data_IF_740431253365
#
_entry.id   IF_740431253365
#
_cell.length_a   1.000
_cell.length_b   1.000
_cell.length_c   1.000
_cell.angle_alpha   90.00
_cell.angle_beta   90.00
_cell.angle_gamma   90.00
#
_symmetry.space_group_name_H-M   'P 1'
#
loop_
_entity.id
_entity.type
_entity.pdbx_description
1 polymer ?
#
# COMPACT_ATOMS: atom_id res chain seq x y z
N UNK A 1 -55.63 10.62 -24.81
CA UNK A 1 -53.99 10.07 -24.42
C UNK A 1 -53.43 10.30 -23.18
N UNK A 2 -53.44 8.66 -23.05
CA UNK A 2 -52.30 8.50 -21.79
C UNK A 2 -51.28 8.85 -21.52
N UNK A 3 -50.89 9.95 -20.52
CA UNK A 3 -49.17 10.32 -20.25
C UNK A 3 -49.06 8.89 -19.01
N UNK A 4 -48.27 8.05 -19.25
CA UNK A 4 -47.73 7.18 -18.78
C UNK A 4 -46.46 7.95 -18.30
N UNK A 5 -46.90 8.03 -16.55
CA UNK A 5 -45.22 8.50 -15.44
C UNK A 5 -44.09 8.10 -16.22
N UNK A 6 -43.12 8.91 -16.53
CA UNK A 6 -41.94 8.09 -16.84
C UNK A 6 -41.43 7.53 -15.37
N UNK A 7 -40.60 6.17 -15.73
CA UNK A 7 -40.06 5.71 -14.14
C UNK A 7 -38.76 6.26 -13.70
N UNK A 8 -39.24 7.78 -12.89
CA UNK A 8 -38.16 7.54 -11.58
C UNK A 8 -36.82 6.56 -11.50
N UNK A 9 -35.81 6.70 -12.46
CA UNK A 9 -34.88 5.99 -11.93
C UNK A 9 -34.17 6.29 -10.71
N UNK A 10 -34.04 5.06 -10.24
CA UNK A 10 -33.42 5.34 -8.44
C UNK A 10 -32.37 6.00 -8.33
N UNK A 11 -32.51 6.39 -6.90
CA UNK A 11 -31.12 7.22 -6.17
C UNK A 11 -29.65 6.90 -6.71
N UNK A 12 -28.91 7.69 -7.24
CA UNK A 12 -27.89 8.14 -7.65
C UNK A 12 -26.91 7.50 -6.30
N UNK A 13 -26.74 6.05 -6.12
CA UNK A 13 -26.38 5.42 -5.08
C UNK A 13 -24.73 5.97 -5.61
N UNK A 14 -23.74 6.64 -4.95
CA UNK A 14 -22.14 6.66 -5.43
C UNK A 14 -21.71 5.81 -5.38
N UNK A 15 -20.68 5.29 -6.73
CA UNK A 15 -20.80 4.26 -6.88
C UNK A 15 -19.12 3.49 -6.09
N UNK A 16 -18.67 4.70 -5.45
CA UNK A 16 -17.68 4.58 -4.64
C UNK A 16 -18.19 4.34 -3.23
N UNK A 17 -19.75 4.52 -2.75
CA UNK A 17 -20.08 3.84 -1.48
C UNK A 17 -19.11 2.67 -1.04
N UNK A 18 -18.94 2.50 0.37
CA UNK A 18 -18.40 1.67 1.02
C UNK A 18 -18.79 -0.09 0.25
N UNK A 19 -19.67 0.01 0.49
CA UNK A 19 -20.78 -1.55 0.42
C UNK A 19 -20.40 -2.01 -1.31
N UNK A 20 -20.29 -0.84 -2.48
CA UNK A 20 -20.65 -1.22 -3.92
C UNK A 20 -19.77 -1.52 -4.45
N UNK A 21 -19.87 -1.84 -5.91
CA UNK A 21 -18.75 -2.70 -6.43
C UNK A 21 -17.38 -1.93 -6.20
N UNK A 22 -17.66 -0.81 -6.73
CA UNK A 22 -16.32 0.34 -6.58
C UNK A 22 -15.67 0.72 -5.51
N UNK A 23 -16.61 0.36 -3.82
CA UNK A 23 -15.68 0.69 -2.83
C UNK A 23 -14.70 -0.31 -2.25
N UNK A 24 -14.82 -0.81 -1.17
CA UNK A 24 -14.02 -1.72 -0.27
C UNK A 24 -13.81 -3.08 -1.13
N UNK A 25 -14.91 -3.43 -2.14
CA UNK A 25 -14.52 -4.58 -2.88
C UNK A 25 -13.12 -4.38 -4.51
N UNK A 26 -13.65 -3.25 -4.80
CA UNK A 26 -12.30 -2.79 -5.63
C UNK A 26 -10.81 -2.48 -4.55
N UNK A 27 -10.92 -2.01 -3.31
CA UNK A 27 -10.01 -1.91 -2.95
C UNK A 27 -9.02 -3.18 -2.10
N UNK A 28 -9.77 -3.99 -1.68
CA UNK A 28 -9.33 -5.22 -1.77
C UNK A 28 -8.77 -5.71 -2.66
N UNK A 29 -9.62 -5.93 -3.98
CA UNK A 29 -8.59 -5.96 -4.91
C UNK A 29 -7.05 -5.44 -5.36
N UNK A 30 -7.01 -4.04 -5.09
CA UNK A 30 -6.09 -3.49 -5.45
C UNK A 30 -4.80 -3.81 -4.59
N UNK A 31 -5.42 -4.20 -3.07
CA UNK A 31 -4.44 -4.38 -2.01
C UNK A 31 -3.57 -5.91 -2.16
N UNK A 32 -4.57 -7.08 -2.37
CA UNK A 32 -4.08 -8.09 -2.65
C UNK A 32 -3.24 -7.84 -3.69
N UNK A 33 -3.36 -7.43 -4.89
CA UNK A 33 -1.96 -6.87 -6.21
C UNK A 33 -0.85 -6.37 -5.66
N UNK A 34 -0.98 -5.57 -4.91
CA UNK A 34 0.32 -4.80 -3.98
C UNK A 34 0.85 -5.86 -3.07
N UNK A 35 0.21 -6.60 -2.37
CA UNK A 35 0.95 -7.34 -1.52
C UNK A 35 2.03 -8.51 -2.54
N UNK A 36 1.40 -8.95 -3.45
CA UNK A 36 1.57 -9.85 -4.50
C UNK A 36 2.82 -9.25 -5.09
N UNK A 37 2.76 -8.11 -5.40
CA UNK A 37 4.06 -6.89 -5.73
C UNK A 37 5.17 -6.92 -4.87
N UNK A 38 4.88 -6.38 -3.49
CA UNK A 38 5.83 -6.51 -2.24
C UNK A 38 6.28 -7.70 -2.27
N UNK A 39 5.69 -9.11 -1.92
CA UNK A 39 6.33 -10.30 -1.77
C UNK A 39 7.32 -10.39 -3.16
N UNK A 40 6.64 -9.94 -4.79
CA UNK A 40 7.72 -10.11 -5.48
C UNK A 40 9.22 -9.70 -5.08
N UNK A 41 8.50 -8.40 -4.84
CA UNK A 41 10.10 -7.27 -4.74
C UNK A 41 11.30 -7.86 -3.30
N UNK A 42 10.51 -8.54 -2.72
CA UNK A 42 10.85 -9.17 -0.82
C UNK A 42 11.81 -10.33 -1.49
N UNK A 43 11.39 -11.26 -2.26
CA UNK A 43 11.70 -12.52 -2.69
C UNK A 43 13.18 -11.87 -4.10
N UNK A 44 13.22 -11.04 -4.34
CA UNK A 44 14.11 -10.64 -5.62
C UNK A 44 15.28 -9.88 -4.22
N UNK A 45 15.13 -9.09 -3.41
CA UNK A 45 15.79 -8.49 -2.28
C UNK A 45 16.66 -9.81 -1.85
N UNK A 46 16.15 -10.97 -1.18
CA UNK A 46 16.45 -12.00 -0.61
C UNK A 46 17.61 -13.36 -1.49
N UNK A 47 17.03 -13.19 -2.68
CA UNK A 47 18.11 -13.52 -3.43
C UNK A 47 19.37 -12.94 -4.02
N UNK A 48 18.96 -11.34 -4.62
CA UNK A 48 20.01 -10.65 -5.39
C UNK A 48 21.14 -10.45 -3.97
N UNK A 49 20.66 -9.87 -2.55
CA UNK A 49 21.26 -9.16 -2.25
C UNK A 49 22.04 -10.00 -0.07
N UNK A 50 21.09 -11.08 -0.14
CA UNK A 50 21.30 -12.21 0.69
C UNK A 50 21.73 -13.33 0.08
N UNK A 51 21.65 -13.85 -1.42
CA UNK A 51 21.55 -14.98 -1.26
C UNK A 51 20.91 -16.21 -0.90
N UNK A 52 19.58 -15.90 -0.33
CA UNK A 52 18.89 -16.69 0.46
C UNK A 52 17.71 -16.37 0.45
N UNK A 53 16.93 -17.53 0.33
CA UNK A 53 15.47 -17.65 -0.01
C UNK A 53 14.72 -17.54 1.27
N UNK A 54 15.74 -17.79 2.26
CA UNK A 54 15.08 -18.50 3.92
C UNK A 54 15.47 -17.07 4.74
N UNK A 55 15.94 -15.98 4.35
CA UNK A 55 16.46 -14.67 4.84
C UNK A 55 15.20 -13.85 5.21
N UNK A 56 15.27 -13.49 6.65
CA UNK A 56 13.95 -12.71 7.23
C UNK A 56 14.38 -11.80 8.77
N UNK A 57 13.47 -10.90 8.57
CA UNK A 57 13.77 -10.51 9.88
C UNK A 57 12.94 -10.69 10.65
N UNK A 58 12.76 -10.65 12.18
CA UNK A 58 11.83 -10.47 13.08
C UNK A 58 10.85 -9.29 12.65
N UNK A 59 9.30 -9.63 12.41
CA UNK A 59 8.69 -8.50 12.35
C UNK A 59 8.19 -8.37 13.51
N UNK A 60 8.15 -6.70 14.09
CA UNK A 60 7.21 -6.28 15.15
C UNK A 60 6.38 -5.27 14.56
N UNK A 61 5.17 -5.31 14.68
CA UNK A 61 4.20 -3.95 14.13
C UNK A 61 3.63 -3.81 15.55
N UNK A 62 3.39 -2.41 15.59
CA UNK A 62 2.54 -1.90 16.71
C UNK A 62 1.01 -2.46 15.46
N UNK A 63 0.42 -2.38 16.50
CA UNK A 63 -0.96 -2.84 16.31
C UNK A 63 -2.68 -1.66 15.76
N UNK A 64 -1.72 -0.41 14.70
CA UNK A 64 -2.44 0.38 14.32
C UNK A 64 -3.64 -0.68 13.76
N UNK A 65 -4.85 -0.25 14.26
CA UNK A 65 -6.12 -1.08 13.60
C UNK A 65 -7.32 -0.67 13.08
N UNK A 66 -6.98 0.05 12.41
CA UNK A 66 -7.94 1.05 11.82
C UNK A 66 -7.75 1.76 10.44
N UNK A 67 -8.34 1.66 9.94
CA UNK A 67 -8.71 1.47 7.85
C UNK A 67 -7.99 2.75 8.05
N UNK A 68 -8.38 3.77 8.48
CA UNK A 68 -7.54 5.30 8.27
C UNK A 68 -5.94 5.35 8.82
N UNK A 69 -5.97 4.73 10.13
CA UNK A 69 -4.48 4.38 10.59
C UNK A 69 -3.96 4.06 9.29
N UNK A 70 -4.41 2.64 9.18
CA UNK A 70 -3.46 2.08 8.29
C UNK A 70 -2.93 2.49 7.33
N UNK A 71 -4.13 3.06 6.32
CA UNK A 71 -3.94 4.25 4.84
C UNK A 71 -2.68 5.16 5.14
N UNK A 72 -3.30 5.92 6.08
CA UNK A 72 -1.96 6.83 6.73
C UNK A 72 -0.59 6.39 6.59
N UNK A 73 -0.37 5.53 7.60
CA UNK A 73 0.96 4.35 8.07
C UNK A 73 1.07 3.98 6.12
N UNK A 74 0.48 3.46 5.17
CA UNK A 74 0.52 3.01 3.91
C UNK A 74 1.33 4.54 3.14
N UNK A 75 0.67 5.54 3.56
CA UNK A 75 0.59 6.68 2.44
C UNK A 75 2.35 7.26 3.02
N UNK A 76 2.74 7.18 4.02
CA UNK A 76 4.05 7.37 4.43
C UNK A 76 5.07 6.01 4.07
N UNK A 77 4.74 5.21 3.67
CA UNK A 77 5.87 4.47 2.75
C UNK A 77 5.92 4.60 1.61
N UNK A 78 4.62 5.17 1.11
CA UNK A 78 4.61 5.72 -0.21
C UNK A 78 5.56 6.92 -1.00
N UNK A 79 5.36 7.73 0.58
CA UNK A 79 6.43 9.04 0.18
C UNK A 79 7.34 8.86 0.60
N UNK A 80 8.23 7.31 0.82
CA UNK A 80 9.55 7.22 1.17
C UNK A 80 10.32 6.14 0.21
N UNK A 81 9.23 5.34 -0.50
CA UNK A 81 10.02 4.60 -1.31
C UNK A 81 10.39 5.42 -2.59
N UNK A 82 10.72 6.09 -3.14
CA UNK A 82 11.73 7.21 -3.68
C UNK A 82 13.01 7.31 -3.76
N UNK A 83 12.57 7.82 -2.28
CA UNK A 83 13.81 8.20 -1.40
C UNK A 83 14.87 6.57 -1.01
N UNK A 84 14.00 5.66 -0.88
CA UNK A 84 14.50 4.49 -0.53
C UNK A 84 15.64 3.99 -1.89
N UNK A 85 14.73 3.90 -3.30
CA UNK A 85 15.33 3.72 -4.27
C UNK A 85 16.51 4.71 -4.91
N UNK A 86 16.62 6.13 -4.67
CA UNK A 86 17.51 6.94 -5.18
C UNK A 86 19.21 6.35 -4.21
N UNK A 87 18.85 6.33 -2.82
CA UNK A 87 20.11 5.99 -1.99
C UNK A 87 20.62 4.63 -2.59
N UNK A 88 20.05 3.99 -3.17
CA UNK A 88 20.07 2.40 -3.82
C UNK A 88 20.75 2.79 -4.77
N UNK A 89 20.29 3.84 -5.67
CA UNK A 89 21.09 4.25 -6.92
C UNK A 89 22.48 4.70 -6.78
N UNK A 90 22.44 5.28 -5.69
CA UNK A 90 23.49 6.45 -5.81
C UNK A 90 25.07 5.09 -4.78
N UNK A 91 24.14 3.98 -4.85
CA UNK A 91 25.62 2.82 -3.80
C UNK A 91 25.92 1.72 -5.37
N UNK A 92 24.89 2.01 -6.47
CA UNK A 92 25.48 0.78 -7.46
C UNK A 92 25.28 -0.84 -6.75
N UNK A 93 24.34 -0.39 -5.95
CA UNK A 93 24.18 -1.59 -5.19
C UNK A 93 23.07 -2.49 -5.39
N UNK A 94 21.92 -1.95 -6.39
CA UNK A 94 21.10 -3.15 -6.57
C UNK A 94 20.42 -3.15 -8.46
N UNK A 95 20.40 -4.05 -8.99
CA UNK A 95 20.25 -4.29 -10.31
C UNK A 95 19.24 -3.82 -11.25
N UNK A 96 19.19 -3.38 -12.06
CA UNK A 96 18.28 -2.38 -12.85
C UNK A 96 17.01 -3.30 -12.40
N UNK A 97 16.56 -4.62 -12.60
CA UNK A 97 15.57 -5.24 -12.37
C UNK A 97 14.67 -5.60 -10.68
N UNK A 98 16.02 -5.61 -10.41
CA UNK A 98 15.09 -4.78 -8.73
C UNK A 98 14.90 -3.81 -8.49
N UNK A 99 15.68 -2.53 -9.07
CA UNK A 99 15.10 -1.47 -8.79
C UNK A 99 13.88 -1.09 -9.82
N UNK A 100 13.14 -1.80 -10.40
CA UNK A 100 12.51 -1.53 -11.69
C UNK A 100 10.87 -2.32 -10.43
N UNK A 101 11.47 -3.58 -9.99
CA UNK A 101 10.54 -4.03 -9.07
C UNK A 101 10.12 -3.19 -7.55
N UNK A 102 10.99 -2.54 -6.86
CA UNK A 102 10.83 -1.42 -5.72
C UNK A 102 9.61 -0.19 -6.59
N UNK A 103 10.21 0.43 -7.78
CA UNK A 103 9.28 1.26 -8.39
C UNK A 103 8.01 0.97 -8.46
N UNK A 104 7.82 -0.56 -9.48
CA UNK A 104 6.80 -1.15 -9.19
C UNK A 104 5.92 -1.08 -8.11
N UNK A 105 6.43 -1.38 -7.50
CA UNK A 105 5.83 -2.10 -5.64
C UNK A 105 5.39 -0.55 -5.46
N UNK A 106 5.98 0.55 -5.39
CA UNK A 106 5.83 2.03 -5.02
C UNK A 106 4.30 2.42 -5.69
N UNK A 107 4.40 2.40 -7.18
CA UNK A 107 3.21 2.80 -8.14
C UNK A 107 2.11 1.99 -7.80
N UNK A 108 2.00 0.60 -7.23
CA UNK A 108 0.86 -0.48 -6.98
C UNK A 108 0.62 0.69 -6.02
N UNK A 109 1.21 0.85 -5.01
CA UNK A 109 0.77 1.38 -3.72
C UNK A 109 0.19 2.43 -3.92
N UNK A 110 1.18 3.57 -4.86
CA UNK A 110 -0.21 4.72 -4.93
C UNK A 110 -1.40 4.91 -5.40
N UNK A 111 -1.43 3.60 -6.35
CA UNK A 111 -2.56 3.42 -6.96
C UNK A 111 -3.80 2.80 -5.93
N UNK A 112 -3.80 1.97 -5.10
CA UNK A 112 -4.25 1.65 -3.82
C UNK A 112 -4.77 2.85 -3.73
N UNK A 113 -3.60 3.70 -2.97
CA UNK A 113 -3.92 4.69 -1.62
C UNK A 113 -4.88 5.82 -2.52
N UNK A 114 -4.40 6.04 -3.75
CA UNK A 114 -5.51 6.98 -4.39
C UNK A 114 -7.25 6.90 -4.46
N UNK A 115 -6.99 5.15 -4.83
CA UNK A 115 -8.40 4.90 -4.78
C UNK A 115 -9.21 4.16 -3.41
N UNK A 116 -8.45 3.85 -2.50
CA UNK A 116 -8.95 3.83 -1.18
C UNK A 116 -9.54 5.53 -0.44
N UNK A 117 -8.44 6.23 -1.05
CA UNK A 117 -9.21 7.35 -0.13
C UNK A 117 -10.33 7.76 -1.02
N UNK A 118 -10.89 7.88 -1.89
CA UNK A 118 -11.59 7.67 -2.55
C UNK A 118 -12.78 7.48 -2.34
N UNK A 119 -12.87 5.85 -1.31
CA UNK A 119 -13.66 5.11 -0.53
C UNK A 119 -14.11 5.74 0.39
N UNK A 120 -12.85 5.86 1.54
CA UNK A 120 -12.85 6.46 3.06
C UNK A 120 -13.41 8.06 2.41
N UNK A 121 -13.42 8.59 1.76
CA UNK A 121 -14.36 9.72 1.70
C UNK A 121 -15.71 9.50 1.74
N UNK A 122 -15.97 9.05 0.66
CA UNK A 122 -17.37 8.56 0.18
C UNK A 122 -18.04 7.09 1.76
N UNK A 123 -17.37 7.04 2.67
CA UNK A 123 -17.70 6.37 3.86
C UNK A 123 -17.63 7.25 4.94
N UNK A 124 -17.50 8.74 4.90
CA UNK A 124 -17.17 9.90 5.73
C UNK A 124 -15.94 9.63 7.04
N UNK A 125 -15.32 8.76 6.21
CA UNK A 125 -14.14 8.87 7.11
C UNK A 125 -12.94 9.41 6.85
N UNK A 126 -12.88 9.72 5.89
CA UNK A 126 -11.56 11.17 5.47
C UNK A 126 -12.50 12.57 5.32
N UNK A 127 -12.09 13.57 6.16
CA UNK A 127 -12.60 14.87 6.01
C UNK A 127 -11.12 15.26 4.64
N UNK A 128 -12.05 16.71 4.07
CA UNK A 128 -11.22 17.17 3.22
C UNK A 128 -9.99 17.53 2.68
N UNK A 129 -9.07 17.62 3.84
CA UNK A 129 -7.58 17.61 4.31
C UNK A 129 -6.63 17.04 3.56
N UNK A 130 -5.58 17.09 2.92
CA UNK A 130 -4.84 16.73 2.51
C UNK A 130 -3.97 15.53 3.49
N UNK A 131 -3.99 14.22 3.32
CA UNK A 131 -4.03 12.90 4.26
C UNK A 131 -2.81 12.27 3.70
N UNK A 132 -1.85 12.93 2.78
CA UNK A 132 -0.76 12.61 2.79
C UNK A 132 0.37 12.60 4.26
N UNK A 133 0.81 10.88 4.52
CA UNK A 133 2.01 10.81 5.87
C UNK A 133 2.78 11.68 5.36
N UNK A 134 3.83 11.89 6.43
CA UNK A 134 4.92 12.15 6.40
C UNK A 134 5.74 11.31 6.05
N UNK A 135 7.09 11.34 5.54
CA UNK A 135 8.09 10.28 4.75
C UNK A 135 8.57 9.38 6.05
N UNK A 136 8.29 8.43 6.19
CA UNK A 136 9.27 7.30 7.29
C UNK A 136 10.51 7.97 7.02
N UNK A 137 11.22 8.56 8.18
CA UNK A 137 12.30 8.79 8.51
C UNK A 137 13.49 7.45 8.80
N UNK A 138 14.69 7.21 7.46
CA UNK A 138 15.50 6.27 7.03
C UNK A 138 16.23 5.90 7.86
N UNK A 139 16.66 5.24 8.58
CA UNK A 139 18.14 4.98 9.61
C UNK A 139 19.22 5.70 8.77
N UNK A 140 19.88 6.26 9.24
CA UNK A 140 21.58 6.43 8.84
C UNK A 140 21.51 5.25 9.25
N UNK A 141 22.52 4.40 8.75
CA UNK A 141 23.61 2.97 8.55
C UNK A 141 25.25 3.25 8.04
N UNK A 142 25.30 4.81 8.10
CA UNK A 142 26.91 5.05 7.71
C UNK A 142 26.92 4.70 6.00
N UNK A 143 28.21 4.33 5.99
CA UNK A 143 28.61 3.33 4.59
C UNK A 143 28.60 2.40 4.62
N UNK A 144 27.93 1.21 5.33
CA UNK A 144 27.78 -0.11 4.94
C UNK A 144 26.68 -0.01 3.95
N UNK A 145 26.89 -1.31 2.99
CA UNK A 145 25.86 -1.81 2.26
C UNK A 145 25.17 -2.77 2.77
N UNK A 146 25.76 -3.73 3.36
CA UNK A 146 24.99 -4.70 4.54
C UNK A 146 23.98 -4.27 5.10
N UNK A 147 24.20 -3.07 5.88
CA UNK A 147 22.97 -2.51 6.41
C UNK A 147 22.24 -1.70 5.93
N UNK A 148 22.67 -0.97 4.45
CA UNK A 148 21.72 -0.60 3.51
C UNK A 148 20.23 -1.63 3.50
N UNK A 149 20.90 -2.92 2.60
CA UNK A 149 20.10 -4.27 2.26
C UNK A 149 19.11 -4.62 3.34
N UNK A 150 19.70 -4.63 4.84
CA UNK A 150 19.21 -4.74 5.87
C UNK A 150 17.64 -3.60 6.08
N UNK A 151 18.00 -2.48 6.09
CA UNK A 151 17.48 -1.50 6.28
C UNK A 151 16.18 -1.05 5.34
N UNK A 152 16.48 -1.73 3.60
CA UNK A 152 15.41 -1.75 2.49
C UNK A 152 14.70 -2.49 2.91
N UNK A 153 15.19 -4.14 3.29
CA UNK A 153 14.48 -5.27 3.13
C UNK A 153 13.48 -5.10 4.26
N UNK A 154 14.23 -4.53 5.69
CA UNK A 154 13.22 -4.36 6.76
C UNK A 154 11.61 -3.66 6.16
N UNK A 155 11.80 -2.41 5.77
CA UNK A 155 10.90 -1.22 4.76
C UNK A 155 9.90 -2.23 4.09
N UNK A 156 10.80 -2.64 3.19
CA UNK A 156 9.64 -3.55 2.08
C UNK A 156 8.94 -4.80 3.04
N UNK A 157 9.70 -5.31 4.20
CA UNK A 157 9.18 -6.52 5.16
C UNK A 157 8.17 -5.60 6.22
N UNK A 158 8.29 -4.43 6.25
CA UNK A 158 7.07 -3.26 7.07
C UNK A 158 5.95 -3.32 6.39
N UNK A 159 5.94 -2.81 5.30
CA UNK A 159 5.15 -2.72 4.42
C UNK A 159 4.29 -3.41 4.01
N UNK A 160 5.02 -4.76 3.72
CA UNK A 160 3.91 -5.87 3.43
C UNK A 160 3.03 -6.22 4.54
N UNK A 161 3.58 -6.38 6.03
CA UNK A 161 2.10 -6.31 6.84
C UNK A 161 1.77 -5.41 7.34
N UNK A 162 1.78 -4.23 6.85
CA UNK A 162 0.28 -3.12 7.10
C UNK A 162 0.00 -3.63 5.58
N UNK A 163 -0.08 -4.00 4.93
CA UNK A 163 -1.16 -4.58 3.58
C UNK A 163 -1.81 -5.22 3.73
N UNK A 164 -1.39 -6.51 4.26
CA UNK A 164 -2.00 -7.66 5.34
C UNK A 164 -2.93 -7.52 6.26
N UNK A 165 -2.36 -6.62 6.64
CA UNK A 165 -3.48 -5.63 8.40
C UNK A 165 -4.57 -5.41 7.49
N UNK A 166 -4.40 -3.94 6.52
CA UNK A 166 -5.51 -3.34 5.69
C UNK A 166 -6.19 -4.34 4.77
N UNK A 167 -5.67 -5.29 3.90
CA UNK A 167 -6.56 -6.77 3.93
C UNK A 167 -8.07 -7.11 4.74
N UNK A 168 -7.20 -7.77 5.54
CA UNK A 168 -8.01 -8.17 6.95
C UNK A 168 -9.10 -7.55 7.32
N UNK A 169 -8.72 -5.98 7.45
CA UNK A 169 -9.42 -4.59 7.54
C UNK A 169 -10.83 -5.07 6.70
N UNK A 170 -10.96 -4.72 5.42
CA UNK A 170 -11.00 -4.52 4.16
C UNK A 170 -12.02 -5.57 3.74
N UNK A 171 -12.10 -7.00 4.27
CA UNK A 171 -12.39 -8.19 4.71
C UNK A 171 -13.72 -7.84 5.83
N UNK A 172 -12.99 -7.36 6.80
CA UNK A 172 -13.76 -7.51 7.95
C UNK A 172 -15.22 -6.21 7.51
N UNK A 173 -14.93 -5.09 7.50
CA UNK A 173 -15.43 -3.99 6.78
C UNK A 173 -16.76 -4.68 5.79
N UNK A 174 -16.21 -5.49 4.76
CA UNK A 174 -17.15 -6.00 3.32
C UNK A 174 -17.84 -7.19 4.34
N UNK A 175 -17.47 -7.90 5.34
CA UNK A 175 -18.69 -8.89 5.72
C UNK A 175 -19.40 -8.29 6.30
N UNK A 176 -19.86 -6.89 6.87
CA UNK A 176 -20.71 -5.95 7.86
C UNK A 176 -21.73 -5.52 6.42
N UNK A 177 -21.73 -5.32 5.20
CA UNK A 177 -22.39 -4.69 3.93
C UNK A 177 -23.57 -4.87 3.66
#
# INVERSE_FOLDING_TARGET
MDRQPRFVHHAHMNPYSPCERRGFRKDLQLTAKTIQRTNDTLTMMKQELFMSDDWSLPTYFEEDRGLVALFRNLSSFEQTIPSVILEAQDLDDYSDTLGQSMYHTGSELNKLLFKLSITLRAAGELGDQDWTGEPIPLQDVGGSRYWHHVRDFAFFQHLLGILQLLKAQLEARLAEC
#
